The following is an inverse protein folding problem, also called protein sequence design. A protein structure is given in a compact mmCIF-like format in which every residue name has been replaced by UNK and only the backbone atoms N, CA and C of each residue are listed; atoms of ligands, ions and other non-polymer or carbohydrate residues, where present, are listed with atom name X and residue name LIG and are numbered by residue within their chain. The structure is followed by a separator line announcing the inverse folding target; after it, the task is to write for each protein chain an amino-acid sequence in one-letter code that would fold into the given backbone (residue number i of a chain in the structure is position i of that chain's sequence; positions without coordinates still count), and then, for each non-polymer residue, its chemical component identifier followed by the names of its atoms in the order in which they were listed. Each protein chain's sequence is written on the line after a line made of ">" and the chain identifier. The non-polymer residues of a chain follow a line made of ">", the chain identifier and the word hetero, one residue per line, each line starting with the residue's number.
data_IF_471055203543
#
_entry.id   IF_471055203543
#
_cell.length_a   1.000
_cell.length_b   1.000
_cell.length_c   1.000
_cell.angle_alpha   90.00
_cell.angle_beta   90.00
_cell.angle_gamma   90.00
#
_symmetry.space_group_name_H-M   'P 1'
#
loop_
_entity.id
_entity.type
_entity.pdbx_description
1 polymer ?
#
# COMPACT_ATOMS: atom_id res chain seq x y z
N UNK A 1 6.69 11.86 -0.57
CA UNK A 1 6.75 10.58 0.03
C UNK A 1 7.82 9.54 -0.24
N UNK A 2 7.66 9.74 -1.42
CA UNK A 2 8.56 8.52 -2.03
C UNK A 2 10.26 8.41 -1.30
N UNK A 3 10.85 10.00 -1.21
CA UNK A 3 12.25 10.17 -0.66
C UNK A 3 12.37 10.13 0.37
N UNK A 4 11.33 9.77 1.42
CA UNK A 4 11.30 9.42 2.93
C UNK A 4 11.33 8.19 3.27
N UNK A 5 10.86 7.42 2.55
CA UNK A 5 10.85 5.79 2.27
C UNK A 5 11.78 5.17 1.60
N UNK A 6 13.07 6.45 1.07
CA UNK A 6 14.25 5.64 0.55
C UNK A 6 15.29 6.27 1.30
N UNK A 7 14.85 7.60 2.21
CA UNK A 7 15.57 7.88 3.18
C UNK A 7 15.92 6.64 3.91
N UNK A 8 14.83 5.67 4.33
CA UNK A 8 14.65 5.13 5.56
C UNK A 8 15.36 3.69 4.41
N UNK A 9 15.70 3.57 3.56
CA UNK A 9 16.25 2.02 3.03
C UNK A 9 14.84 1.41 3.12
N UNK A 10 13.86 2.27 2.85
CA UNK A 10 12.92 0.62 2.40
C UNK A 10 11.88 0.85 0.83
N UNK A 11 12.95 1.42 0.11
CA UNK A 11 12.17 1.49 -1.75
C UNK A 11 13.84 1.88 -1.84
N UNK A 12 13.77 1.39 -3.25
CA UNK A 12 15.03 1.82 -3.67
C UNK A 12 14.99 1.92 -5.32
N UNK A 13 15.72 2.94 -5.97
CA UNK A 13 15.08 3.23 -7.18
C UNK A 13 16.43 1.94 -8.11
N UNK A 14 15.61 1.33 -9.15
CA UNK A 14 16.38 1.20 -9.94
C UNK A 14 16.46 1.48 -11.59
N UNK A 15 17.34 1.25 -11.92
CA UNK A 15 17.23 1.57 -13.82
C UNK A 15 16.21 1.11 -14.37
N UNK A 16 15.50 1.70 -15.00
CA UNK A 16 14.31 1.64 -15.76
C UNK A 16 14.69 0.91 -17.68
N UNK A 17 14.71 0.10 -17.98
CA UNK A 17 15.00 -0.21 -19.79
C UNK A 17 14.65 0.70 -20.61
N UNK A 18 13.13 1.76 -19.85
CA UNK A 18 12.49 2.39 -20.91
C UNK A 18 11.82 3.82 -20.38
N UNK A 19 12.69 4.33 -19.63
CA UNK A 19 12.31 5.76 -19.34
C UNK A 19 13.61 6.12 -18.38
N UNK A 20 14.15 6.93 -18.21
CA UNK A 20 14.89 7.87 -17.11
C UNK A 20 13.92 8.61 -16.54
N UNK A 21 13.31 8.94 -16.66
CA UNK A 21 12.24 9.55 -15.71
C UNK A 21 11.32 8.90 -14.64
N UNK A 22 11.66 7.91 -15.20
CA UNK A 22 10.61 6.13 -14.26
C UNK A 22 11.52 5.48 -13.57
N UNK A 23 12.24 6.13 -12.68
CA UNK A 23 13.01 4.83 -11.58
C UNK A 23 12.11 3.65 -11.32
N UNK A 24 12.37 2.83 -11.52
CA UNK A 24 11.03 1.92 -10.87
C UNK A 24 11.48 1.45 -9.80
N UNK A 25 10.30 1.94 -8.72
CA UNK A 25 10.59 2.34 -7.64
C UNK A 25 10.37 0.73 -7.08
N UNK A 26 11.05 -0.06 -6.41
CA UNK A 26 11.45 -1.34 -5.80
C UNK A 26 11.36 -1.50 -4.53
N UNK A 27 10.98 -1.71 -3.40
CA UNK A 27 10.79 -2.25 -2.31
C UNK A 27 12.39 -2.93 -2.32
N UNK A 28 13.11 -2.77 -1.05
CA UNK A 28 14.35 -3.28 -0.33
C UNK A 28 13.74 -4.45 0.39
N UNK A 29 14.72 -5.07 0.82
CA UNK A 29 14.73 -6.64 1.61
C UNK A 29 13.96 -5.84 3.17
N UNK A 30 14.55 -4.31 3.46
CA UNK A 30 14.05 -3.77 4.13
C UNK A 30 12.56 -3.72 4.79
N UNK A 31 12.38 -3.15 3.11
CA UNK A 31 10.78 -2.90 3.56
C UNK A 31 10.05 -4.16 3.01
N UNK A 32 10.51 -4.76 2.55
CA UNK A 32 9.44 -6.28 2.23
C UNK A 32 9.40 -7.36 3.76
N UNK A 33 10.47 -6.95 4.59
CA UNK A 33 9.84 -7.73 5.49
C UNK A 33 9.03 -6.46 6.90
N UNK A 34 9.58 -5.23 6.59
CA UNK A 34 8.07 -4.44 7.03
C UNK A 34 7.04 -4.74 6.54
N UNK A 35 6.63 -4.59 5.54
CA UNK A 35 5.35 -5.42 5.19
C UNK A 35 5.48 -6.33 5.22
N UNK A 36 5.62 -7.05 5.25
CA UNK A 36 5.64 -8.57 6.08
C UNK A 36 4.75 -8.46 7.53
N UNK A 37 5.81 -7.84 8.26
CA UNK A 37 5.26 -7.59 9.59
C UNK A 37 3.85 -6.75 9.49
N UNK A 38 3.58 -5.73 8.89
CA UNK A 38 2.26 -4.56 9.15
C UNK A 38 1.26 -5.01 8.44
N UNK A 39 1.53 -5.98 7.44
CA UNK A 39 0.37 -6.64 6.59
C UNK A 39 -0.79 -6.89 7.32
N UNK A 40 -0.44 -8.24 8.57
CA UNK A 40 -1.06 -8.75 9.64
C UNK A 40 -1.88 -7.52 10.57
N UNK A 41 -1.77 -6.37 11.04
CA UNK A 41 -1.95 -5.57 11.51
C UNK A 41 -3.06 -4.76 10.58
N UNK A 42 -1.98 -3.94 9.59
CA UNK A 42 -3.51 -3.54 8.94
C UNK A 42 -4.78 -4.45 8.62
N UNK A 43 -4.69 -5.76 8.23
CA UNK A 43 -5.58 -6.66 7.86
C UNK A 43 -6.73 -6.71 8.98
N UNK A 44 -6.07 -6.65 10.19
CA UNK A 44 -6.68 -6.94 11.80
C UNK A 44 -7.70 -5.87 11.74
N UNK A 45 -7.12 -4.59 11.66
CA UNK A 45 -7.50 -2.98 11.78
C UNK A 45 -8.83 -2.87 10.95
N UNK A 46 -8.24 -3.07 9.67
CA UNK A 46 -9.63 -3.22 9.02
C UNK A 46 -10.74 -4.06 8.73
N UNK A 47 -10.57 -4.93 9.11
CA UNK A 47 -11.88 -6.18 9.48
C UNK A 47 -12.42 -5.57 10.88
N UNK A 48 -11.47 -4.87 12.06
CA UNK A 48 -12.07 -4.67 13.01
C UNK A 48 -12.91 -2.95 12.76
N UNK A 49 -12.82 -2.16 11.74
CA UNK A 49 -13.45 -1.47 11.38
C UNK A 49 -14.94 -2.29 10.61
N UNK A 50 -14.47 -2.84 9.84
CA UNK A 50 -15.41 -3.41 9.08
C UNK A 50 -16.38 -4.89 9.80
N UNK A 51 -16.11 -4.70 10.43
CA UNK A 51 -16.16 -5.92 11.68
C UNK A 51 -18.40 -5.99 11.93
N UNK A 52 -18.74 -5.22 11.63
CA UNK A 52 -20.10 -4.39 11.44
C UNK A 52 -20.72 -4.89 10.36
N UNK A 53 -20.22 -5.05 9.40
CA UNK A 53 -20.41 -5.17 8.06
C UNK A 53 -20.66 -6.41 7.67
N UNK A 54 -21.62 -6.71 6.38
CA UNK A 54 -21.67 -7.85 5.83
C UNK A 54 -20.92 -7.41 4.39
N UNK A 55 -20.82 -8.54 3.58
CA UNK A 55 -19.75 -8.63 2.85
C UNK A 55 -20.19 -7.90 1.00
N UNK A 56 -21.73 -7.63 1.02
CA UNK A 56 -22.43 -6.93 0.63
C UNK A 56 -22.34 -5.31 0.76
N UNK A 57 -22.15 -5.13 2.24
CA UNK A 57 -22.26 -3.50 2.78
C UNK A 57 -21.03 -3.54 2.38
N UNK A 58 -19.69 -4.03 2.73
CA UNK A 58 -18.45 -4.02 2.80
C UNK A 58 -18.43 -3.58 0.95
N UNK A 59 -18.71 -4.00 -0.12
CA UNK A 59 -18.69 -4.27 -1.14
C UNK A 59 -19.39 -2.56 -1.89
N UNK A 60 -20.54 -2.21 -1.27
CA UNK A 60 -20.69 -1.14 -1.18
C UNK A 60 -20.12 -0.05 -0.76
N UNK A 61 -20.08 0.38 0.49
CA UNK A 61 -18.96 1.10 0.81
C UNK A 61 -17.33 1.47 0.16
N UNK A 62 -17.08 0.52 -0.35
CA UNK A 62 -16.22 0.34 -1.32
C UNK A 62 -16.35 1.36 -2.52
N UNK A 63 -17.20 0.67 -2.54
CA UNK A 63 -17.72 1.75 -4.21
C UNK A 63 -18.13 2.88 -4.00
N UNK A 64 -19.11 3.28 -3.37
CA UNK A 64 -18.98 4.90 -2.73
C UNK A 64 -17.41 5.61 -2.22
N UNK A 65 -16.87 4.79 -1.78
CA UNK A 65 -15.60 5.44 -1.33
C UNK A 65 -14.74 6.27 -2.43
N UNK A 66 -14.63 4.77 -3.31
CA UNK A 66 -14.28 5.05 -4.92
C UNK A 66 -14.69 6.33 -5.51
N UNK A 67 -16.12 6.56 -5.37
CA UNK A 67 -16.76 7.77 -6.24
C UNK A 67 -16.63 9.30 -5.36
N UNK A 68 -16.07 9.09 -4.32
CA UNK A 68 -15.36 10.27 -3.84
C UNK A 68 -14.61 10.78 -4.20
N UNK A 69 -13.23 9.77 -3.82
CA UNK A 69 -11.99 9.78 -4.24
C UNK A 69 -11.71 9.87 -5.69
N UNK A 70 -12.25 9.95 -6.65
CA UNK A 70 -12.44 10.63 -8.19
C UNK A 70 -12.47 11.23 -8.16
#
# INVERSE_FOLDING_TARGET
>A
VIDRLESRDLVVRGPSPSDRRSYALRLSDAGKRLMQELMPKIRAHEEAISESLTDSEKSLLVSLLKRIGS
#
